data_IF_095028705909
#
_entry.id   IF_095028705909
#
_cell.length_a   1.000
_cell.length_b   1.000
_cell.length_c   1.000
_cell.angle_alpha   90.00
_cell.angle_beta   90.00
_cell.angle_gamma   90.00
#
_symmetry.space_group_name_H-M   'P 1'
#
loop_
_entity.id
_entity.type
_entity.pdbx_description
1 polymer ?
#
# COMPACT_ATOMS: atom_id res chain seq x y z
N UNK A 1 3.56 24.94 9.75
CA UNK A 1 3.25 23.74 9.85
C UNK A 1 3.90 22.69 10.61
N UNK A 2 2.33 22.12 11.07
CA UNK A 2 2.55 21.25 12.02
C UNK A 2 2.48 19.42 11.51
N UNK A 3 3.31 18.80 11.74
CA UNK A 3 3.53 17.55 11.68
C UNK A 3 3.46 16.59 12.97
N UNK A 4 2.59 15.75 12.66
CA UNK A 4 2.11 15.04 13.85
C UNK A 4 2.19 13.03 13.47
N UNK A 5 3.11 12.43 13.82
CA UNK A 5 3.43 11.29 13.56
C UNK A 5 2.15 10.70 14.46
N UNK A 6 1.30 9.76 13.11
CA UNK A 6 0.47 9.01 13.82
C UNK A 6 0.56 7.57 13.23
N UNK A 7 0.31 6.43 14.23
CA UNK A 7 0.21 5.17 13.84
C UNK A 7 -1.10 4.46 13.33
N UNK A 8 -1.36 4.44 12.54
CA UNK A 8 -2.80 3.69 12.09
C UNK A 8 -2.84 2.04 11.17
N UNK A 9 -3.18 1.81 11.89
CA UNK A 9 -3.36 -0.06 11.42
C UNK A 9 -3.79 0.04 9.93
N UNK A 10 -2.80 -1.39 9.36
CA UNK A 10 -3.52 -1.60 7.83
C UNK A 10 -5.21 -1.53 8.03
N UNK A 11 -5.82 -3.03 8.99
CA UNK A 11 -7.05 -2.52 8.99
C UNK A 11 -7.96 -1.57 9.07
N UNK A 12 -7.51 -0.69 10.10
CA UNK A 12 -8.30 0.73 10.01
C UNK A 12 -7.96 1.62 8.65
N UNK A 13 -7.35 1.31 8.36
CA UNK A 13 -6.56 1.70 6.54
C UNK A 13 -7.49 1.71 5.68
N UNK A 14 -7.77 0.07 5.64
CA UNK A 14 -8.55 -0.87 4.92
C UNK A 14 -9.95 -0.26 4.72
N UNK A 15 -10.48 -0.13 5.87
CA UNK A 15 -11.84 -0.07 6.42
C UNK A 15 -12.71 1.20 5.48
N UNK A 16 -14.03 0.38 4.92
CA UNK A 16 -14.56 1.33 3.84
C UNK A 16 -13.65 1.83 2.76
N UNK A 17 -12.69 0.75 1.97
CA UNK A 17 -12.10 0.89 1.00
C UNK A 17 -12.75 1.07 -0.29
N UNK A 18 -12.79 2.31 -0.93
CA UNK A 18 -13.60 1.77 -2.52
C UNK A 18 -12.68 2.29 -3.55
N UNK A 19 -12.57 1.86 -4.77
CA UNK A 19 -11.65 2.35 -5.89
C UNK A 19 -12.87 2.60 -7.60
N UNK A 20 -12.98 3.76 -7.80
CA UNK A 20 -13.62 3.89 -8.46
C UNK A 20 -13.66 4.49 -9.14
N UNK A 21 -13.68 4.66 -10.43
CA UNK A 21 -13.73 5.67 -11.32
C UNK A 21 -14.20 6.90 -11.62
N UNK A 22 -15.65 7.07 -10.54
CA UNK A 22 -16.30 7.91 -10.24
C UNK A 22 -15.50 9.03 -9.15
N UNK A 23 -15.50 8.47 -8.03
CA UNK A 23 -15.41 8.72 -6.75
C UNK A 23 -13.83 8.86 -6.46
N UNK A 24 -12.70 8.10 -7.51
CA UNK A 24 -11.20 7.81 -6.86
C UNK A 24 -11.25 7.23 -5.69
N UNK A 25 -10.26 6.96 -5.32
CA UNK A 25 -9.76 6.07 -4.19
C UNK A 25 -10.22 6.63 -2.69
N UNK A 26 -11.13 5.93 -1.98
CA UNK A 26 -11.05 6.44 -0.20
C UNK A 26 -10.73 5.37 0.29
N UNK A 27 -10.44 5.75 1.37
CA UNK A 27 -10.16 4.70 2.81
C UNK A 27 -10.51 5.20 4.04
N UNK A 28 -9.51 4.55 5.02
CA UNK A 28 -9.79 5.23 6.46
C UNK A 28 -11.35 5.31 6.91
N UNK A 29 -11.95 4.42 7.00
CA UNK A 29 -13.84 4.90 7.50
C UNK A 29 -13.99 5.70 6.31
N UNK A 30 -13.86 5.35 5.31
CA UNK A 30 -13.81 7.12 3.79
C UNK A 30 -13.63 8.20 4.25
N UNK A 31 -12.86 8.71 5.23
CA UNK A 31 -12.27 9.85 6.05
C UNK A 31 -10.83 9.73 5.03
N UNK A 32 -10.16 9.58 4.55
CA UNK A 32 -8.97 9.34 3.13
C UNK A 32 -8.99 9.18 2.14
N UNK A 33 -8.97 10.85 1.57
CA UNK A 33 -9.25 10.39 -0.10
C UNK A 33 -7.66 10.06 -0.26
N UNK A 34 -7.51 9.03 -1.23
CA UNK A 34 -6.00 8.45 -1.21
C UNK A 34 -5.81 8.95 -3.01
N UNK A 35 -6.52 9.03 -3.44
CA UNK A 35 -6.44 9.12 -4.67
C UNK A 35 -7.65 10.23 -5.25
N UNK A 36 -7.83 11.82 -5.00
CA UNK A 36 -8.72 12.37 -5.84
C UNK A 36 -8.93 12.10 -7.38
N UNK A 37 -9.96 12.43 -8.19
CA UNK A 37 -9.91 11.98 -9.40
C UNK A 37 -9.60 13.03 -10.86
N UNK A 38 -8.96 14.22 -9.90
CA UNK A 38 -8.06 14.37 -10.45
C UNK A 38 -6.56 14.75 -10.91
N UNK A 39 -5.96 13.20 -9.47
CA UNK A 39 -4.62 13.36 -9.26
C UNK A 39 -4.29 11.79 -10.43
N UNK A 40 -2.74 11.83 -10.82
CA UNK A 40 -2.27 11.13 -12.01
C UNK A 40 -3.02 9.51 -11.79
N UNK A 41 -3.03 8.97 -12.53
CA UNK A 41 -3.74 7.22 -12.17
C UNK A 41 -2.97 5.95 -11.71
N UNK A 42 -3.24 5.11 -11.39
CA UNK A 42 -2.07 4.37 -10.49
C UNK A 42 -1.39 3.52 -11.43
N UNK A 43 -0.15 3.55 -11.44
CA UNK A 43 0.46 3.35 -12.56
C UNK A 43 1.92 1.99 -12.10
N UNK A 44 1.60 1.25 -10.66
CA UNK A 44 2.43 0.78 -10.35
C UNK A 44 2.14 -0.59 -11.19
N UNK A 45 2.95 -0.90 -11.73
CA UNK A 45 2.91 -2.79 -12.58
C UNK A 45 3.09 -3.61 -11.31
N UNK A 46 2.69 -4.98 -11.36
CA UNK A 46 2.89 -6.29 -10.96
C UNK A 46 4.04 -5.97 -9.67
N UNK A 47 5.33 -5.82 -10.21
CA UNK A 47 6.49 -6.08 -9.58
C UNK A 47 6.23 -4.71 -8.52
N UNK A 48 5.63 -3.94 -8.80
CA UNK A 48 6.64 -2.85 -7.67
C UNK A 48 4.79 -2.67 -6.64
N UNK A 49 3.70 -3.13 -7.16
CA UNK A 49 2.95 -3.52 -5.59
C UNK A 49 3.50 -4.87 -5.16
N UNK A 50 3.62 -5.62 -5.88
CA UNK A 50 4.27 -6.85 -4.91
C UNK A 50 5.60 -6.87 -3.87
N UNK A 51 6.50 -5.66 -4.53
CA UNK A 51 7.46 -4.92 -3.84
C UNK A 51 6.71 -4.24 -2.06
N UNK A 52 6.03 -3.65 -2.18
CA UNK A 52 5.21 -2.70 -0.88
C UNK A 52 4.95 -4.21 0.13
N UNK A 53 3.85 -5.09 -0.56
CA UNK A 53 3.50 -6.20 0.55
C UNK A 53 4.32 -6.88 0.88
N UNK A 54 5.47 -7.48 -0.16
CA UNK A 54 6.59 -7.95 0.59
C UNK A 54 7.19 -7.69 1.49
N UNK A 55 7.71 -5.74 1.56
CA UNK A 55 8.29 -5.17 2.45
C UNK A 55 7.14 -5.00 3.67
N UNK A 56 5.93 -4.74 4.06
CA UNK A 56 5.10 -5.15 4.99
C UNK A 56 5.29 -6.71 5.72
N UNK A 57 5.27 -7.46 4.62
CA UNK A 57 5.07 -8.92 5.43
C UNK A 57 6.43 -9.38 5.93
N UNK A 58 7.59 -8.35 5.34
CA UNK A 58 9.13 -8.61 6.48
C UNK A 58 9.35 -7.81 7.25
N UNK A 59 8.32 -7.33 7.60
CA UNK A 59 8.04 -6.47 9.09
C UNK A 59 9.38 -5.05 8.52
N UNK A 60 9.67 -4.71 7.21
CA UNK A 60 10.38 -3.46 7.11
C UNK A 60 9.67 -2.65 6.78
N UNK A 61 10.92 -1.23 7.11
CA UNK A 61 9.97 -0.32 7.25
C UNK A 61 9.60 0.10 5.71
N UNK A 62 8.35 0.75 5.63
CA UNK A 62 7.58 1.52 4.46
C UNK A 62 8.07 2.76 5.09
N UNK A 63 8.82 4.03 3.59
CA UNK A 63 8.71 5.22 3.81
C UNK A 63 7.45 5.98 4.26
N UNK A 64 7.99 6.88 5.01
CA UNK A 64 6.63 7.64 5.67
C UNK A 64 5.10 7.74 4.52
N UNK A 65 4.28 8.23 4.84
CA UNK A 65 3.32 8.60 4.07
C UNK A 65 2.62 9.87 4.64
N UNK A 66 2.68 10.66 3.98
CA UNK A 66 2.34 11.96 4.13
C UNK A 66 0.77 12.39 4.31
N UNK A 67 0.15 12.68 5.34
CA UNK A 67 -1.76 13.24 4.65
C UNK A 67 -1.80 14.44 5.00
N UNK A 68 -2.42 15.05 4.88
CA UNK A 68 -2.86 16.75 4.67
C UNK A 68 -3.89 16.82 5.74
N UNK A 69 -4.49 17.18 6.71
CA UNK A 69 -5.95 17.00 7.74
C UNK A 69 -6.61 18.34 6.59
N UNK A 70 -7.64 18.17 6.67
CA UNK A 70 -8.75 19.47 5.90
C UNK A 70 -9.50 19.71 6.74
N UNK A 71 -10.22 20.69 6.38
CA UNK A 71 -11.08 21.63 7.37
C UNK A 71 -12.09 20.57 8.29
N UNK A 72 -12.66 19.86 7.60
CA UNK A 72 -13.86 19.24 7.73
C UNK A 72 -13.56 17.35 8.78
N UNK A 73 -12.46 17.80 8.88
CA UNK A 73 -11.74 16.67 9.81
C UNK A 73 -11.31 15.25 8.99
N UNK A 74 -11.11 15.27 7.45
CA UNK A 74 -10.82 14.50 6.92
C UNK A 74 -9.43 14.77 6.47
N UNK A 75 -8.61 13.88 5.80
CA UNK A 75 -7.28 13.67 5.36
C UNK A 75 -7.32 13.36 3.51
N UNK A 76 -6.49 14.04 2.99
CA UNK A 76 -5.94 13.59 1.45
C UNK A 76 -4.64 13.73 1.72
N UNK A 77 -4.22 12.08 0.56
CA UNK A 77 -2.80 11.30 0.47
C UNK A 77 -2.23 12.68 -0.19
N UNK A 78 -0.75 13.08 0.37
CA UNK A 78 0.13 13.77 -0.10
C UNK A 78 0.95 13.20 -1.09
N UNK A 79 1.60 12.59 -0.26
CA UNK A 79 2.66 11.08 -0.33
C UNK A 79 2.19 9.92 -0.21
N UNK A 80 3.08 9.10 -0.91
CA UNK A 80 2.58 7.66 -0.72
C UNK A 80 1.11 7.30 -1.45
N UNK A 81 0.75 7.38 -1.70
CA UNK A 81 -0.54 7.06 -3.08
C UNK A 81 -0.52 5.75 -3.59
N UNK A 82 0.50 5.05 -4.27
CA UNK A 82 0.60 3.89 -4.61
C UNK A 82 1.02 2.80 -3.80
N UNK A 83 1.55 3.22 -2.78
CA UNK A 83 2.04 2.59 -1.60
C UNK A 83 0.47 2.08 -1.05
N UNK A 84 -0.09 3.14 -0.72
CA UNK A 84 -1.25 2.34 0.07
C UNK A 84 -2.62 2.36 -0.47
N UNK A 85 -2.24 2.55 -1.96
CA UNK A 85 -3.95 1.55 -3.09
C UNK A 85 -2.78 0.39 -2.63
N UNK A 86 -1.82 -0.11 -3.15
CA UNK A 86 -1.08 -1.24 -2.88
C UNK A 86 -1.30 -2.02 -1.64
N UNK A 87 -1.29 -1.75 -0.91
CA UNK A 87 -2.07 -1.72 0.55
C UNK A 87 -3.52 -2.47 0.41
N UNK A 88 -4.32 -1.80 0.07
CA UNK A 88 -5.53 -1.77 -0.02
C UNK A 88 -5.90 -2.78 -0.87
N UNK A 89 -5.80 -2.99 -2.14
CA UNK A 89 -6.24 -3.38 -3.09
C UNK A 89 -5.36 -5.14 -2.63
N UNK A 90 -4.44 -5.48 -2.02
CA UNK A 90 -3.50 -6.77 -1.64
C UNK A 90 -5.11 -6.83 -0.38
N UNK A 91 -5.04 -6.62 0.81
CA UNK A 91 -6.18 -6.65 1.35
C UNK A 91 -7.47 -7.14 1.18
N UNK A 92 -8.28 -6.48 0.13
CA UNK A 92 -9.33 -6.41 -0.61
C UNK A 92 -9.33 -8.26 -0.96
N UNK A 93 -8.38 -8.14 -1.40
CA UNK A 93 -7.84 -9.68 -2.52
C UNK A 93 -7.94 -9.40 -4.00
N UNK A 94 -7.51 -8.05 -4.57
CA UNK A 94 -7.75 -7.61 -5.90
C UNK A 94 -6.53 -7.99 -6.88
N UNK A 95 -5.48 -8.42 -6.05
CA UNK A 95 -4.61 -9.40 -6.34
C UNK A 95 -3.45 -9.94 -5.58
N UNK A 96 -2.60 -11.41 -6.31
CA UNK A 96 -2.12 -12.10 -5.07
C UNK A 96 -1.20 -12.07 -5.54
N UNK A 97 -0.02 -12.05 -4.13
CA UNK A 97 1.57 -12.13 -4.30
C UNK A 97 2.16 -13.68 -4.60
N UNK A 98 2.49 -13.78 -6.22
CA UNK A 98 3.30 -15.02 -6.11
C UNK A 98 4.12 -14.80 -5.68
N UNK A 99 5.10 -15.53 -4.52
CA UNK A 99 5.74 -15.57 -3.66
C UNK A 99 6.86 -16.33 -4.10
N UNK A 100 7.88 -16.06 -5.09
CA UNK A 100 9.10 -16.72 -5.44
C UNK A 100 10.27 -16.31 -4.22
N UNK A 101 10.17 -17.22 -3.19
CA UNK A 101 11.08 -17.81 -1.73
C UNK A 101 12.47 -17.56 -2.52
N UNK A 102 12.97 -16.49 -2.10
CA UNK A 102 14.94 -16.90 -2.74
C UNK A 102 15.37 -17.00 -1.07
N UNK A 103 15.59 -18.30 -1.01
CA UNK A 103 16.65 -19.12 -0.07
C UNK A 103 17.98 -18.57 -0.38
N UNK A 104 18.88 -18.09 -0.23
CA UNK A 104 19.89 -17.95 0.12
C UNK A 104 20.96 -19.11 0.63
N UNK A 105 20.95 -20.33 0.79
CA UNK A 105 22.08 -21.17 1.51
C UNK A 105 23.21 -20.73 2.45
N UNK A 106 22.91 -20.63 3.65
CA UNK A 106 24.98 -19.87 3.95
C UNK A 106 26.18 -21.21 3.65
N UNK A 107 25.55 -22.04 3.23
CA UNK A 107 26.56 -23.01 2.55
C UNK A 107 26.85 -23.73 1.38
N UNK A 108 26.37 -22.65 0.84
CA UNK A 108 26.94 -23.08 -1.09
C UNK A 108 26.52 -21.66 -1.50
N UNK A 109 27.22 -21.40 -2.50
CA UNK A 109 26.95 -19.87 -3.24
C UNK A 109 26.11 -20.67 -4.40
N UNK A 110 25.06 -21.56 -4.21
CA UNK A 110 23.72 -21.57 -4.99
C UNK A 110 22.47 -20.87 -4.60
N UNK A 111 21.95 -20.18 -5.52
CA UNK A 111 20.44 -19.81 -5.45
C UNK A 111 19.44 -20.76 -5.58
N UNK A 112 18.83 -21.10 -4.77
CA UNK A 112 17.99 -22.27 -5.23
C UNK A 112 16.36 -21.22 -5.42
N UNK A 113 15.69 -21.58 -6.32
CA UNK A 113 14.43 -21.38 -6.34
C UNK A 113 13.27 -22.27 -6.11
N UNK A 114 12.41 -21.71 -5.50
CA UNK A 114 11.05 -22.56 -5.32
C UNK A 114 9.98 -21.81 -5.42
N UNK A 115 9.09 -22.50 -6.54
CA UNK A 115 8.02 -21.89 -6.81
C UNK A 115 6.74 -22.92 -6.30
N UNK A 116 6.08 -22.01 -5.26
CA UNK A 116 4.91 -22.69 -5.01
C UNK A 116 4.05 -22.49 -5.80
N UNK A 117 3.44 -23.24 -6.18
CA UNK A 117 2.01 -23.25 -7.32
C UNK A 117 0.75 -23.38 -6.11
#
# INVERSE_FOLDING_TARGET
>A
MKIELAKIKIRDLVADYTDTAENGVTGYHGKLDIRPKYQREFVYKEAQRNAVIDTVRKGFPLNVMYWVKREDGTFEVLDGQQRTISICQFVKGDFRLNINIFIISPKTNKTYFWIMN
#
